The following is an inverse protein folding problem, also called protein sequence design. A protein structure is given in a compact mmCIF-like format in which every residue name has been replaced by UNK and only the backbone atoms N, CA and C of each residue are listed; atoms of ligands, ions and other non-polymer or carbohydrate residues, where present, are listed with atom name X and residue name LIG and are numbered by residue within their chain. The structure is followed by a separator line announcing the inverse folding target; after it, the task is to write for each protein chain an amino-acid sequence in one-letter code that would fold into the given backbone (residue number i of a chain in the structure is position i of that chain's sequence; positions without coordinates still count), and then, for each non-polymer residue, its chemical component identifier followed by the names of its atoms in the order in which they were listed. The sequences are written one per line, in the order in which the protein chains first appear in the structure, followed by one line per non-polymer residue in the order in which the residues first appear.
data_IF_011959132383
#
_entry.id   IF_011959132383
#
_cell.length_a   1.000
_cell.length_b   1.000
_cell.length_c   1.000
_cell.angle_alpha   90.00
_cell.angle_beta   90.00
_cell.angle_gamma   90.00
#
_symmetry.space_group_name_H-M   'P 1'
#
loop_
_entity.id
_entity.type
_entity.pdbx_description
1 polymer ?
#
# COMPACT_ATOMS: atom_id res chain seq x y z
N UNK A 1 12.05 7.76 0.29
CA UNK A 1 10.69 7.77 -0.05
C UNK A 1 10.22 6.94 0.52
N UNK A 2 9.12 7.30 1.09
CA UNK A 2 8.10 6.17 1.75
C UNK A 2 6.51 6.65 1.09
N UNK A 3 5.97 5.38 0.69
CA UNK A 3 4.86 4.92 -0.32
C UNK A 3 4.93 6.31 -0.84
N UNK A 4 5.64 6.93 -2.02
CA UNK A 4 5.76 7.85 -3.35
C UNK A 4 6.16 7.47 -4.82
N UNK A 5 7.13 6.64 -4.40
CA UNK A 5 7.63 6.19 -5.69
C UNK A 5 6.63 5.32 -6.33
N UNK A 6 6.01 4.96 -6.28
CA UNK A 6 4.52 4.06 -7.16
C UNK A 6 3.46 5.19 -7.04
N UNK A 7 3.38 6.16 -6.67
CA UNK A 7 2.68 7.35 -7.28
C UNK A 7 3.28 8.46 -8.14
N UNK A 8 4.57 8.12 -8.53
CA UNK A 8 5.73 9.20 -9.61
C UNK A 8 5.11 8.72 -11.16
N UNK A 9 4.95 9.97 -11.90
CA UNK A 9 4.83 9.21 -13.26
C UNK A 9 5.78 8.92 -14.09
N UNK A 10 6.90 9.42 -13.59
CA UNK A 10 8.76 8.85 -14.04
C UNK A 10 9.40 8.45 -12.71
N UNK A 11 9.04 7.06 -12.18
CA UNK A 11 10.12 6.45 -10.89
C UNK A 11 11.64 6.43 -11.15
N UNK A 12 12.25 6.61 -12.79
CA UNK A 12 13.02 5.87 -12.48
C UNK A 12 13.77 7.78 -12.79
N UNK A 13 13.21 8.43 -13.27
CA UNK A 13 13.51 10.02 -13.38
C UNK A 13 13.75 10.14 -11.42
N UNK A 14 13.17 10.19 -10.77
CA UNK A 14 12.90 10.07 -8.97
C UNK A 14 14.54 9.31 -8.60
N UNK A 15 14.44 8.34 -9.14
CA UNK A 15 15.58 7.52 -8.91
C UNK A 15 17.17 7.96 -8.76
N UNK A 16 17.15 8.45 -10.56
CA UNK A 16 18.49 9.31 -10.88
C UNK A 16 18.59 10.63 -10.05
N UNK A 17 17.45 11.36 -9.64
CA UNK A 17 17.53 12.62 -9.27
C UNK A 17 17.73 12.39 -7.51
N UNK A 18 17.65 11.31 -7.00
CA UNK A 18 18.17 10.79 -5.58
C UNK A 18 19.46 10.10 -5.54
N UNK A 19 19.96 10.26 -7.01
CA UNK A 19 21.66 9.47 -6.96
C UNK A 19 21.95 10.91 -6.79
N UNK A 20 22.07 11.58 -8.06
CA UNK A 20 22.53 12.97 -8.07
C UNK A 20 22.55 13.90 -6.61
N UNK A 21 21.39 13.76 -6.09
CA UNK A 21 21.68 14.45 -4.47
C UNK A 21 22.08 14.31 -3.68
N UNK A 22 22.34 12.73 -3.07
CA UNK A 22 23.38 11.40 -2.51
C UNK A 22 24.80 12.41 -2.49
N UNK A 23 25.97 12.18 -1.76
CA UNK A 23 27.12 12.04 -1.52
C UNK A 23 27.45 10.54 -2.04
N UNK A 24 28.43 10.37 -2.67
CA UNK A 24 28.89 9.33 -2.47
C UNK A 24 29.22 8.97 -0.89
N UNK A 25 28.65 7.51 -1.12
CA UNK A 25 28.50 6.75 0.65
C UNK A 25 27.33 6.63 1.32
N UNK A 26 26.26 7.67 0.83
CA UNK A 26 24.74 8.37 1.18
C UNK A 26 23.85 7.30 1.02
N UNK A 27 23.11 7.20 1.30
CA UNK A 27 21.65 5.98 1.69
C UNK A 27 20.19 6.73 1.21
N UNK A 28 19.98 5.84 0.25
CA UNK A 28 18.66 5.90 -0.49
C UNK A 28 17.73 4.99 0.49
N UNK A 29 16.65 5.36 1.27
CA UNK A 29 15.74 4.52 1.81
C UNK A 29 14.37 4.57 0.89
N UNK A 30 13.86 3.37 0.54
CA UNK A 30 12.51 3.48 -0.79
C UNK A 30 11.48 2.13 0.04
N UNK A 31 10.53 2.59 0.42
CA UNK A 31 9.27 1.71 0.87
C UNK A 31 8.41 1.82 0.22
N UNK A 32 7.76 0.79 -0.57
CA UNK A 32 6.60 0.41 -1.23
C UNK A 32 5.01 -0.44 -1.09
N UNK A 33 4.76 -0.61 -2.39
CA UNK A 33 4.02 -1.68 -2.00
C UNK A 33 4.48 -2.88 -2.84
N UNK A 34 4.14 -4.57 -2.25
CA UNK A 34 5.17 -5.26 -2.38
C UNK A 34 3.74 -5.98 -3.33
N UNK A 35 3.67 -5.98 -4.79
CA UNK A 35 2.74 -7.10 -5.52
C UNK A 35 3.63 -8.33 -5.40
N UNK A 36 4.04 -8.66 -5.06
CA UNK A 36 4.54 -9.85 -4.83
C UNK A 36 3.98 -10.81 -3.52
N UNK A 37 3.47 -10.10 -2.65
CA UNK A 37 2.81 -10.20 -1.30
C UNK A 37 1.49 -11.17 -1.43
N UNK A 38 1.50 -12.51 -0.78
CA UNK A 38 0.39 -13.36 -0.34
C UNK A 38 -0.74 -12.27 -0.29
N UNK A 39 -0.54 -11.44 0.34
CA UNK A 39 -2.53 -10.40 0.65
C UNK A 39 -2.93 -9.85 -0.85
N UNK A 40 -1.68 -9.45 -1.63
CA UNK A 40 -2.04 -9.26 -3.34
C UNK A 40 -2.90 -10.15 -3.68
N UNK A 41 -2.49 -11.30 -3.34
CA UNK A 41 -3.43 -12.93 -3.98
C UNK A 41 -4.85 -13.05 -3.91
N UNK A 42 -4.68 -12.99 -2.08
CA UNK A 42 -5.78 -13.66 -1.28
C UNK A 42 -6.80 -12.39 -1.24
N UNK A 43 -6.58 -11.02 -1.23
CA UNK A 43 -7.63 -10.07 -1.26
C UNK A 43 -7.92 -9.89 -2.10
N UNK A 44 -7.09 -9.93 -3.29
CA UNK A 44 -7.95 -9.69 -4.88
C UNK A 44 -8.23 -8.66 -5.03
N UNK A 45 -9.17 -7.93 -5.64
CA UNK A 45 -9.56 -6.75 -5.72
C UNK A 45 -10.14 -5.98 -4.37
N UNK A 46 -10.11 -6.43 -3.09
CA UNK A 46 -9.90 -6.06 -1.85
C UNK A 46 -8.51 -5.69 -1.06
N UNK A 47 -7.36 -5.93 -1.76
CA UNK A 47 -5.97 -5.32 -1.86
C UNK A 47 -6.26 -3.85 -1.63
N UNK A 48 -6.20 -3.24 -0.60
CA UNK A 48 -5.85 -1.34 -0.57
C UNK A 48 -4.63 -1.24 -1.44
N UNK A 49 -3.59 -1.78 -1.51
CA UNK A 49 -2.32 -1.22 -2.51
C UNK A 49 -2.27 -1.28 -3.84
N UNK A 50 -3.72 -2.23 -4.43
CA UNK A 50 -4.47 -1.62 -5.65
C UNK A 50 -4.24 -0.16 -5.81
N UNK A 51 -4.79 0.70 -4.83
CA UNK A 51 -5.20 2.16 -4.73
C UNK A 51 -5.30 2.70 -6.03
N UNK A 52 -5.71 2.45 -7.45
CA UNK A 52 -5.72 2.84 -8.54
C UNK A 52 -7.20 4.21 -8.27
N UNK A 53 -6.70 5.24 -9.51
CA UNK A 53 -5.66 5.55 -10.35
C UNK A 53 -4.35 6.04 -9.74
N UNK A 54 -3.95 6.00 -8.14
CA UNK A 54 -3.16 6.74 -7.36
C UNK A 54 -1.69 6.13 -7.33
N UNK A 55 -2.07 4.35 -7.68
CA UNK A 55 -0.42 3.68 -7.46
C UNK A 55 0.02 3.75 -9.33
N UNK A 56 0.33 4.27 -9.42
CA UNK A 56 0.96 4.34 -11.05
C UNK A 56 1.87 2.85 -11.62
N UNK A 57 2.92 2.99 -10.64
CA UNK A 57 3.89 1.20 -10.75
C UNK A 57 3.64 0.75 -9.18
N UNK A 58 3.26 -0.62 -9.60
CA UNK A 58 3.90 -2.06 -8.68
C UNK A 58 4.71 -2.39 -9.06
N UNK A 59 6.13 -2.38 -8.09
CA UNK A 59 7.29 -2.82 -8.60
C UNK A 59 7.55 -4.09 -7.72
N UNK A 60 8.05 -5.10 -8.22
CA UNK A 60 8.34 -6.22 -7.40
C UNK A 60 9.95 -5.68 -7.18
N UNK A 61 10.03 -6.47 -6.18
CA UNK A 61 11.52 -5.97 -5.27
C UNK A 61 12.85 -6.09 -6.20
N UNK A 62 12.40 -7.55 -6.87
CA UNK A 62 13.80 -7.61 -7.91
C UNK A 62 14.34 -6.57 -9.06
N UNK A 63 12.71 -5.75 -9.38
CA UNK A 63 13.51 -5.45 -10.74
C UNK A 63 13.84 -3.45 -9.65
N UNK A 64 13.14 -3.20 -8.49
CA UNK A 64 14.01 -2.55 -7.93
C UNK A 64 15.25 -1.82 -7.53
N UNK A 65 15.29 -3.41 -7.23
CA UNK A 65 16.86 -3.52 -6.74
C UNK A 65 17.65 -3.60 -8.00
N UNK A 66 17.31 -4.14 -9.13
CA UNK A 66 18.15 -4.30 -10.34
C UNK A 66 18.36 -2.90 -10.79
N UNK A 67 17.07 -2.03 -10.85
CA UNK A 67 17.03 -0.65 -11.49
C UNK A 67 17.80 0.32 -10.96
N UNK A 68 17.90 -0.17 -9.34
CA UNK A 68 19.16 0.90 -8.33
C UNK A 68 20.48 0.20 -8.43
N UNK A 69 20.94 -1.18 -8.58
CA UNK A 69 22.32 -1.38 -9.36
C UNK A 69 22.75 -0.89 -10.61
N UNK A 70 21.61 -0.51 -11.34
CA UNK A 70 22.01 -0.07 -12.87
C UNK A 70 22.42 1.39 -12.37
N UNK A 71 21.77 2.24 -11.41
CA UNK A 71 22.22 3.71 -11.36
C UNK A 71 23.70 3.45 -10.55
N UNK A 72 24.28 2.38 -10.12
CA UNK A 72 24.90 2.25 -9.24
C UNK A 72 24.97 2.97 -7.67
N UNK A 73 23.71 1.86 -7.34
CA UNK A 73 23.99 2.07 -5.73
C UNK A 73 23.99 0.67 -5.29
N UNK A 74 23.89 0.07 -4.37
CA UNK A 74 24.80 -1.02 -3.95
C UNK A 74 23.31 -1.03 -2.85
N UNK A 75 22.66 -2.26 -2.85
CA UNK A 75 21.33 -2.52 -2.00
C UNK A 75 21.96 -3.46 -0.63
N UNK A 76 21.90 -2.51 0.61
CA UNK A 76 22.81 -3.14 1.84
C UNK A 76 21.74 -3.59 2.55
N UNK A 77 20.27 -3.53 2.76
CA UNK A 77 19.26 -4.02 3.12
C UNK A 77 18.16 -4.08 2.43
N UNK A 78 17.12 -5.31 3.00
CA UNK A 78 16.27 -5.73 2.23
C UNK A 78 14.84 -5.98 3.13
N UNK A 79 13.74 -5.18 3.36
CA UNK A 79 13.08 -5.42 4.78
C UNK A 79 11.48 -5.68 4.23
N UNK A 80 11.03 -6.80 4.93
CA UNK A 80 9.97 -7.07 4.54
C UNK A 80 8.78 -6.80 5.27
N UNK A 81 9.14 -7.35 6.65
CA UNK A 81 8.26 -7.56 7.92
C UNK A 81 8.24 -6.60 8.57
N UNK A 82 9.39 -5.66 8.53
CA UNK A 82 9.47 -4.00 9.22
C UNK A 82 8.60 -2.90 8.20
N UNK A 83 8.62 -3.06 6.77
CA UNK A 83 8.43 -2.19 5.64
C UNK A 83 6.35 -2.72 6.42
N UNK A 84 5.74 -3.67 6.62
CA UNK A 84 4.40 -4.13 6.57
C UNK A 84 3.58 -3.46 7.29
N UNK A 85 2.88 -2.53 7.00
CA UNK A 85 1.47 -1.74 7.62
C UNK A 85 0.55 -2.64 8.09
N UNK A 86 -0.20 -3.30 9.19
CA UNK A 86 -1.32 -3.74 9.53
C UNK A 86 -2.44 -2.97 9.37
N UNK A 87 -2.55 -3.31 7.94
CA UNK A 87 -3.90 -2.31 7.72
C UNK A 87 -4.96 -3.03 6.53
N UNK A 88 -4.04 -4.43 5.90
CA UNK A 88 -4.69 -4.99 4.87
C UNK A 88 -6.62 -5.59 5.21
N UNK A 89 -6.19 -5.87 6.40
CA UNK A 89 -7.77 -6.84 6.63
C UNK A 89 -8.81 -5.75 6.97
N UNK A 90 -8.73 -5.15 8.05
CA UNK A 90 -9.51 -3.48 7.66
C UNK A 90 -10.03 -2.47 6.78
N UNK A 91 -8.59 -2.49 5.64
CA UNK A 91 -9.35 -1.93 4.23
C UNK A 91 -9.85 -3.23 3.42
N UNK A 92 -9.47 -4.26 3.51
CA UNK A 92 -10.37 -5.62 2.50
C UNK A 92 -12.02 -5.06 3.45
N UNK A 93 -12.36 -5.31 4.42
CA UNK A 93 -13.36 -4.84 4.56
C UNK A 93 -13.55 -3.45 4.65
N UNK A 94 -13.23 -2.68 4.57
CA UNK A 94 -13.41 -0.99 4.33
C UNK A 94 -13.99 -1.00 2.76
N UNK A 95 -13.26 -1.49 1.98
CA UNK A 95 -13.34 -1.48 0.58
C UNK A 95 -14.56 -2.52 0.15
N UNK A 96 -14.95 -3.52 0.72
CA UNK A 96 -15.79 -4.45 0.34
C UNK A 96 -17.02 -3.48 0.80
N UNK A 97 -17.03 -3.09 1.93
CA UNK A 97 -18.32 -1.58 2.25
C UNK A 97 -18.74 -0.82 1.31
N UNK A 98 -17.55 0.01 0.89
CA UNK A 98 -17.93 1.10 0.20
C UNK A 98 -18.19 0.68 -1.46
N UNK A 99 -18.08 -0.49 -1.33
CA UNK A 99 -18.68 -1.35 -2.80
C UNK A 99 -20.23 -1.76 -2.42
N UNK A 100 -19.96 -2.09 -1.46
CA UNK A 100 -21.86 -2.80 -0.92
C UNK A 100 -22.57 -1.53 -0.76
N UNK A 101 -22.13 -0.18 -0.51
CA UNK A 101 -23.02 1.06 0.01
C UNK A 101 -22.05 2.59 -0.71
N UNK A 102 -21.95 2.48 -1.70
CA UNK A 102 -21.13 3.70 -2.26
C UNK A 102 -21.29 4.83 -2.21
N UNK A 103 -20.24 5.98 -1.55
CA UNK A 103 -20.01 7.03 -1.87
C UNK A 103 -21.27 7.81 -2.67
N UNK A 104 -22.58 8.31 -2.51
CA UNK A 104 -23.39 9.19 -3.81
C UNK A 104 -22.93 10.61 -3.40
N UNK A 105 -22.37 11.17 -2.35
CA UNK A 105 -21.86 12.34 -2.26
C UNK A 105 -21.28 13.27 -3.12
N UNK A 106 -20.53 12.14 -3.97
CA UNK A 106 -19.73 12.91 -4.67
C UNK A 106 -20.21 14.31 -5.19
N UNK A 107 -18.99 15.24 -5.33
CA UNK A 107 -19.42 16.80 -6.32
C UNK A 107 -19.88 16.41 -7.58
N UNK A 108 -19.87 15.26 -8.19
CA UNK A 108 -19.92 15.22 -10.05
C UNK A 108 -20.95 14.15 -9.79
N UNK A 109 -21.61 13.93 -9.30
CA UNK A 109 -22.92 13.34 -9.50
C UNK A 109 -24.30 13.75 -9.82
N UNK A 110 -24.88 13.71 -10.42
CA UNK A 110 -25.97 14.40 -11.24
C UNK A 110 -26.55 14.54 -10.19
N UNK A 111 -27.30 13.75 -8.94
CA UNK A 111 -28.02 14.48 -7.92
C UNK A 111 -27.70 13.47 -6.79
N UNK A 112 -28.00 14.37 -5.63
CA UNK A 112 -27.72 14.24 -4.21
C UNK A 112 -28.64 13.30 -3.74
N UNK A 113 -27.87 12.34 -2.46
CA UNK A 113 -28.55 11.04 -2.51
C UNK A 113 -29.70 11.14 -1.56
N UNK A 114 -30.39 10.73 -1.40
CA UNK A 114 -32.18 10.51 -0.70
C UNK A 114 -31.54 10.57 1.09
N UNK A 115 -32.67 11.34 1.95
CA UNK A 115 -32.80 10.81 3.03
C UNK A 115 -32.50 9.73 3.27
N UNK A 116 -33.23 8.80 3.02
CA UNK A 116 -33.48 7.11 3.40
C UNK A 116 -32.12 6.33 3.20
N UNK A 117 -31.47 6.81 1.78
CA UNK A 117 -30.02 6.47 1.15
C UNK A 117 -29.27 6.32 2.39
N UNK A 118 -29.49 7.83 2.60
CA UNK A 118 -28.21 8.50 3.72
C UNK A 118 -28.40 7.11 4.84
N UNK A 119 -29.41 7.62 5.27
CA UNK A 119 -29.56 6.81 6.90
C UNK A 119 -29.47 5.11 6.72
N UNK A 120 -29.78 4.82 5.55
CA UNK A 120 -29.44 3.27 4.98
C UNK A 120 -27.86 2.60 4.95
N UNK A 121 -27.29 3.99 4.46
CA UNK A 121 -25.83 3.54 4.47
C UNK A 121 -25.23 4.15 6.08
N UNK A 122 -25.67 5.14 6.55
CA UNK A 122 -25.49 4.79 7.82
C UNK A 122 -25.32 3.70 9.19
N UNK A 123 -26.75 3.07 8.99
CA UNK A 123 -27.08 2.38 9.35
C UNK A 123 -26.07 0.84 9.03
N UNK A 124 -25.48 0.65 7.77
CA UNK A 124 -24.74 -0.16 7.38
C UNK A 124 -23.45 0.09 7.71
N UNK A 125 -22.97 0.95 8.13
CA UNK A 125 -21.38 1.36 8.28
C UNK A 125 -21.55 1.39 10.14
N UNK A 126 -22.53 1.35 10.27
CA UNK A 126 -22.62 1.55 12.12
C UNK A 126 -22.56 -0.33 12.49
N UNK A 127 -23.59 -0.56 11.31
CA UNK A 127 -23.69 -2.18 12.02
C UNK A 127 -22.39 -3.17 11.05
N UNK A 128 -21.85 -2.34 10.75
CA UNK A 128 -19.89 -2.81 10.20
C UNK A 128 -18.88 -3.04 11.07
N UNK A 129 -19.18 -1.34 12.42
CA UNK A 129 -18.03 -1.29 13.51
C UNK A 129 -17.56 -2.75 14.22
N UNK A 130 -18.28 -3.82 14.56
CA UNK A 130 -17.81 -4.94 14.69
C UNK A 130 -16.69 -5.59 13.72
N UNK A 131 -17.24 -5.84 12.54
CA UNK A 131 -16.54 -6.38 11.73
C UNK A 131 -14.93 -5.20 11.12
N UNK A 132 -15.00 -4.01 11.43
CA UNK A 132 -14.06 -2.89 11.16
C UNK A 132 -12.60 -3.57 12.41
N UNK A 133 -13.23 -3.58 13.74
CA UNK A 133 -12.90 -3.49 15.04
C UNK A 133 -12.12 -5.11 14.89
N UNK A 134 -12.84 -6.02 14.81
CA UNK A 134 -11.70 -7.16 14.82
C UNK A 134 -11.30 -7.70 13.36
N UNK A 135 -11.36 -7.08 12.28
CA UNK A 135 -10.22 -7.04 11.45
C UNK A 135 -8.98 -6.31 11.88
N UNK A 136 -8.99 -4.66 12.05
CA UNK A 136 -8.34 -4.27 13.15
C UNK A 136 -7.28 -5.15 14.09
N UNK A 137 -7.86 -5.77 14.90
CA UNK A 137 -7.21 -6.49 15.79
C UNK A 137 -6.53 -7.47 15.41
N UNK A 138 -6.85 -8.36 14.23
CA UNK A 138 -6.37 -9.21 13.73
C UNK A 138 -5.04 -9.01 13.08
N UNK A 139 -5.38 -7.80 12.30
CA UNK A 139 -4.17 -7.15 11.83
C UNK A 139 -3.09 -6.52 12.31
N UNK A 140 -3.07 -6.41 13.74
CA UNK A 140 -2.54 -5.62 14.88
C UNK A 140 -1.57 -6.79 15.41
N UNK A 141 -2.64 -7.60 15.81
CA UNK A 141 -2.20 -9.01 17.05
C UNK A 141 -2.02 -10.03 16.17
N UNK A 142 -2.60 -10.52 15.35
CA UNK A 142 -2.33 -12.25 14.90
C UNK A 142 -1.49 -11.99 13.55
N UNK A 143 -2.01 -11.20 12.54
CA UNK A 143 -1.45 -10.97 11.25
C UNK A 143 0.13 -10.38 11.60
N UNK A 144 0.28 -9.36 12.37
CA UNK A 144 1.82 -8.00 12.00
C UNK A 144 3.03 -9.67 13.16
N UNK A 145 2.82 -10.02 13.99
CA UNK A 145 4.13 -11.02 14.09
C UNK A 145 4.27 -11.83 13.22
N UNK A 146 3.66 -12.33 12.13
CA UNK A 146 3.48 -13.94 11.43
C UNK A 146 3.61 -12.86 9.88
N UNK A 147 3.13 -11.90 9.25
CA UNK A 147 3.50 -11.64 8.29
C UNK A 147 4.80 -11.90 7.38
N UNK A 148 5.82 -11.60 7.82
CA UNK A 148 6.76 -11.87 7.49
C UNK A 148 7.17 -13.63 7.19
N UNK A 149 7.12 -14.01 8.26
CA UNK A 149 7.09 -15.55 7.99
C UNK A 149 6.27 -16.17 7.00
N UNK A 150 4.71 -16.02 7.12
CA UNK A 150 3.87 -16.09 6.07
C UNK A 150 3.77 -15.37 4.43
N UNK A 151 4.68 -14.70 3.97
CA UNK A 151 4.73 -14.01 3.16
C UNK A 151 3.29 -13.01 3.09
N UNK A 152 3.08 -12.47 4.24
CA UNK A 152 2.00 -11.77 3.70
C UNK A 152 2.32 -9.94 3.99
N UNK A 153 3.85 -9.86 3.67
CA UNK A 153 3.97 -8.16 4.10
C UNK A 153 3.47 -7.19 2.81
N UNK A 154 2.91 -6.36 2.76
CA UNK A 154 2.00 -5.75 2.20
C UNK A 154 2.81 -4.82 1.43
N UNK A 155 4.67 -4.16 1.88
CA UNK A 155 5.36 -3.78 1.33
C UNK A 155 6.29 -4.55 1.75
N UNK A 156 7.43 -3.87 0.79
CA UNK A 156 8.93 -3.85 1.28
C UNK A 156 9.63 -2.50 1.41
N UNK A 157 11.09 -2.79 2.12
CA UNK A 157 11.44 -1.68 2.03
C UNK A 157 13.15 -2.08 1.61
N UNK A 158 14.12 -0.99 1.00
CA UNK A 158 15.12 -1.25 0.14
C UNK A 158 15.89 0.15 1.05
N UNK A 159 16.96 -0.15 1.54
CA UNK A 159 18.04 1.20 1.86
C UNK A 159 19.38 0.65 0.61
N UNK A 160 19.53 1.62 0.11
CA UNK A 160 20.50 1.47 -0.82
C UNK A 160 21.56 2.73 -0.60
N UNK A 161 22.81 2.05 -0.52
CA UNK A 161 24.10 2.83 -0.44
C UNK A 161 24.99 3.26 -1.97
N UNK A 162 24.72 4.90 -2.18
CA UNK A 162 25.55 5.16 -3.26
C UNK A 162 26.95 4.78 -3.36
N UNK A 163 27.55 4.14 -4.35
CA UNK A 163 28.89 4.46 -4.47
C UNK A 163 29.74 5.59 -4.88
#
# INVERSE_FOLDING_TARGET
MFHYLEHSTDPDRELRAAHEALCPGGHLLIEVPDPESRYARLLGRWWLPWLQPQHLHLMPVANLRRRLADLGFTVVAEQHAEAHDPVDLLAAVWLALDHAAPREDAPWLPARPGPLHRAARAALLLAAVPALLTATLLDRFAVRPLSGRLGLSNAYRLVARRQ
#
